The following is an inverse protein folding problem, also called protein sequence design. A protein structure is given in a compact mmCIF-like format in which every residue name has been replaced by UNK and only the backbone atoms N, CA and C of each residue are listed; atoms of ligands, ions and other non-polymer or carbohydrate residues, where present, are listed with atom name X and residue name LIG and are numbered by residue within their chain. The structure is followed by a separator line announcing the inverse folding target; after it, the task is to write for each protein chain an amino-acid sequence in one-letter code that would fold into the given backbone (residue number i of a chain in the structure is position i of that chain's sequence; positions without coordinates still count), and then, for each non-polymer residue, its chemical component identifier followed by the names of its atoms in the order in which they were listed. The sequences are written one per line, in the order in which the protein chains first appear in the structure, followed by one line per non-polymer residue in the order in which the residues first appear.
data_IF_782814641407
#
_entry.id   IF_782814641407
#
_cell.length_a   1.000
_cell.length_b   1.000
_cell.length_c   1.000
_cell.angle_alpha   90.00
_cell.angle_beta   90.00
_cell.angle_gamma   90.00
#
_symmetry.space_group_name_H-M   'P 1'
#
loop_
_entity.id
_entity.type
_entity.pdbx_description
1 polymer ?
#
# COMPACT_ATOMS: atom_id res chain seq x y z
N UNK A 1 9.19 28.36 -12.11
CA UNK A 1 9.61 27.43 -11.21
C UNK A 1 8.05 26.69 -10.55
N UNK A 2 7.14 26.18 -10.45
CA UNK A 2 6.11 25.55 -9.64
C UNK A 2 6.89 25.58 -8.17
N UNK A 3 6.00 25.93 -6.91
CA UNK A 3 6.35 25.73 -5.69
C UNK A 3 6.55 23.71 -5.79
N UNK A 4 7.21 23.22 -5.22
CA UNK A 4 7.29 22.02 -4.71
C UNK A 4 7.09 21.59 -3.62
N UNK A 5 6.12 21.32 -3.24
CA UNK A 5 5.73 20.66 -1.30
C UNK A 5 6.43 19.98 -0.98
N UNK A 6 6.82 20.04 0.14
CA UNK A 6 8.47 18.66 0.14
C UNK A 6 7.20 17.23 0.82
N UNK A 7 7.68 16.51 0.59
CA UNK A 7 6.73 15.02 0.98
C UNK A 7 7.32 14.46 2.23
N UNK A 8 6.01 14.65 3.39
CA UNK A 8 5.87 14.14 4.69
C UNK A 8 5.52 12.32 4.66
N UNK A 9 6.67 11.77 4.96
CA UNK A 9 6.98 9.81 5.70
C UNK A 9 6.19 9.55 7.11
N UNK A 10 5.37 9.31 7.14
CA UNK A 10 4.96 8.62 7.90
C UNK A 10 4.94 7.25 8.68
N UNK A 11 5.13 7.13 9.88
CA UNK A 11 4.99 4.99 10.29
C UNK A 11 4.53 4.89 10.80
N UNK A 12 3.41 4.08 10.84
CA UNK A 12 1.89 3.78 11.43
C UNK A 12 1.94 2.62 11.74
N UNK A 13 2.16 2.49 12.96
CA UNK A 13 2.40 1.11 14.15
C UNK A 13 0.94 -0.22 13.73
N UNK A 14 0.15 -0.57 13.53
CA UNK A 14 -0.57 -1.87 13.57
C UNK A 14 -1.52 -1.39 14.33
N UNK A 15 -1.41 -1.14 15.65
CA UNK A 15 -2.27 -0.79 16.65
C UNK A 15 -2.92 0.98 16.55
N UNK A 16 -2.45 1.39 15.49
CA UNK A 16 -2.94 2.74 14.73
C UNK A 16 -3.54 3.07 13.65
N UNK A 17 -3.70 1.82 13.18
CA UNK A 17 -4.18 1.57 11.66
C UNK A 17 -5.84 1.56 12.05
N UNK A 18 -6.46 2.93 11.33
CA UNK A 18 -8.26 2.51 11.34
C UNK A 18 -7.94 2.33 9.74
N UNK A 19 -9.17 1.77 9.57
CA UNK A 19 -10.12 1.68 8.15
C UNK A 19 -9.75 2.74 7.70
N UNK A 20 -9.96 4.32 7.86
CA UNK A 20 -9.89 5.17 7.36
C UNK A 20 -8.59 5.33 6.28
N UNK A 21 -7.57 4.86 6.99
CA UNK A 21 -6.28 5.03 6.45
C UNK A 21 -5.85 3.63 5.67
N UNK A 22 -6.81 3.07 5.65
CA UNK A 22 -6.70 1.77 5.42
C UNK A 22 -7.54 2.31 3.53
N UNK A 23 -8.57 2.10 3.60
CA UNK A 23 -9.86 3.15 2.78
C UNK A 23 -8.64 4.10 2.08
N UNK A 24 -8.03 4.84 2.27
CA UNK A 24 -7.04 6.01 1.65
C UNK A 24 -6.50 5.05 0.58
N UNK A 25 -5.89 4.00 1.10
CA UNK A 25 -4.29 2.82 0.42
C UNK A 25 -5.15 2.59 -0.32
N UNK A 26 -6.06 1.74 0.03
CA UNK A 26 -6.91 1.09 -0.93
C UNK A 26 -7.65 1.45 -2.67
N UNK A 27 -7.82 2.87 -2.41
CA UNK A 27 -8.19 3.87 -3.43
C UNK A 27 -7.15 4.42 -4.17
N UNK A 28 -5.74 4.44 -3.26
CA UNK A 28 -4.34 4.88 -3.97
C UNK A 28 -4.21 3.42 -5.26
N UNK A 29 -3.94 2.47 -4.15
CA UNK A 29 -3.66 1.15 -4.91
C UNK A 29 -4.68 0.80 -6.53
N UNK A 30 -6.11 0.91 -6.18
CA UNK A 30 -7.01 0.50 -7.10
C UNK A 30 -6.99 1.28 -8.07
N UNK A 31 -6.74 2.92 -7.77
CA UNK A 31 -6.31 3.89 -9.28
C UNK A 31 -5.23 4.05 -9.89
N UNK A 32 -3.92 3.14 -9.35
CA UNK A 32 -2.75 2.97 -9.97
C UNK A 32 -2.29 1.56 -10.72
N UNK A 33 -3.10 0.45 -10.22
CA UNK A 33 -2.68 -0.69 -10.10
C UNK A 33 -3.74 -1.28 -11.37
N UNK A 34 -3.25 -2.00 -12.30
CA UNK A 34 -4.15 -2.95 -13.05
C UNK A 34 -3.91 -4.02 -13.35
N UNK A 35 -4.66 -4.66 -14.09
CA UNK A 35 -4.20 -6.16 -14.21
C UNK A 35 -3.65 -6.23 -15.28
N UNK A 36 -1.97 -6.95 -15.56
CA UNK A 36 -0.83 -7.28 -16.45
C UNK A 36 -0.56 -8.13 -17.45
N UNK A 37 -1.55 -9.08 -16.94
CA UNK A 37 -1.82 -10.11 -18.12
C UNK A 37 -3.30 -10.61 -18.37
N UNK A 38 -3.44 -10.97 -19.58
CA UNK A 38 -4.47 -11.97 -20.27
C UNK A 38 -4.85 -12.69 -19.56
N UNK A 39 -3.98 -13.56 -19.04
CA UNK A 39 -3.65 -15.13 -17.94
C UNK A 39 -3.88 -14.79 -17.28
N UNK A 40 -4.35 -13.88 -16.67
CA UNK A 40 -4.76 -13.42 -14.89
C UNK A 40 -5.89 -14.35 -14.64
N UNK A 41 -5.78 -15.24 -13.54
CA UNK A 41 -6.76 -15.86 -13.62
C UNK A 41 -8.40 -15.77 -13.33
N UNK A 42 -9.28 -16.27 -13.45
CA UNK A 42 -11.10 -16.23 -13.55
C UNK A 42 -11.43 -16.16 -12.73
N UNK A 43 -11.59 -14.75 -12.09
CA UNK A 43 -12.15 -14.88 -10.61
C UNK A 43 -13.93 -14.49 -10.97
N UNK A 44 -14.91 -15.74 -10.44
CA UNK A 44 -16.07 -15.37 -10.40
C UNK A 44 -16.72 -14.80 -11.33
N UNK A 45 -16.58 -15.91 -12.41
CA UNK A 45 -17.47 -15.56 -13.54
C UNK A 45 -16.86 -14.01 -14.75
N UNK A 46 -15.86 -13.77 -13.67
CA UNK A 46 -15.33 -12.60 -14.91
C UNK A 46 -13.75 -12.90 -15.61
N UNK A 47 -13.75 -12.85 -16.83
CA UNK A 47 -12.44 -12.99 -17.08
C UNK A 47 -11.50 -11.67 -16.38
N UNK A 48 -10.48 -11.47 -15.80
CA UNK A 48 -9.65 -10.28 -15.49
C UNK A 48 -9.05 -10.19 -16.84
N UNK A 49 -9.37 -8.97 -17.14
CA UNK A 49 -8.47 -8.16 -18.45
C UNK A 49 -7.36 -7.72 -18.03
N UNK A 50 -6.59 -7.87 -19.10
CA UNK A 50 -5.72 -7.09 -19.16
C UNK A 50 -5.86 -5.16 -19.42
N UNK A 51 -4.87 -4.54 -18.47
CA UNK A 51 -5.21 -2.70 -18.23
C UNK A 51 -6.69 -2.67 -17.45
N UNK A 52 -7.66 -3.67 -17.11
CA UNK A 52 -8.35 -3.53 -15.77
C UNK A 52 -7.96 -2.83 -14.68
N UNK A 53 -8.60 -1.78 -13.87
CA UNK A 53 -8.30 -1.80 -12.22
C UNK A 53 -7.85 -2.86 -11.51
N UNK A 54 -7.32 -3.36 -10.63
CA UNK A 54 -7.29 -4.11 -9.78
C UNK A 54 -8.11 -3.34 -8.23
N UNK A 55 -9.52 -4.33 -7.78
CA UNK A 55 -10.15 -4.06 -7.05
C UNK A 55 -9.93 -4.65 -5.84
N UNK A 56 -8.94 -4.48 -4.86
CA UNK A 56 -8.87 -4.51 -3.34
C UNK A 56 -9.42 -3.69 -2.46
N UNK A 57 -10.25 -4.32 -1.71
CA UNK A 57 -11.23 -3.63 -0.37
C UNK A 57 -10.42 -3.88 0.86
N UNK A 58 -10.82 -2.80 1.36
CA UNK A 58 -10.07 -2.95 3.17
C UNK A 58 -9.87 -4.15 3.86
N UNK A 59 -10.99 -4.72 3.87
CA UNK A 59 -10.86 -6.32 4.51
C UNK A 59 -9.84 -6.65 3.95
N UNK A 60 -9.60 -7.36 2.69
CA UNK A 60 -8.76 -8.41 1.94
C UNK A 60 -7.62 -7.40 1.98
N UNK A 61 -7.21 -6.45 2.03
CA UNK A 61 -5.76 -5.74 1.88
C UNK A 61 -5.32 -5.82 3.70
N UNK A 62 -6.18 -5.34 4.65
CA UNK A 62 -5.92 -5.78 6.30
C UNK A 62 -5.78 -7.21 6.17
N UNK A 63 -6.21 -8.01 5.56
CA UNK A 63 -5.82 -9.70 5.81
C UNK A 63 -4.77 -10.23 5.35
N UNK A 64 -4.61 -9.49 4.18
CA UNK A 64 -3.24 -9.39 3.00
C UNK A 64 -1.84 -9.03 3.71
N UNK A 65 -2.03 -7.79 4.26
CA UNK A 65 -0.76 -6.78 4.27
C UNK A 65 -0.64 -6.66 5.97
N UNK A 66 -1.21 -7.13 6.69
CA UNK A 66 -1.36 -6.94 8.11
C UNK A 66 -1.98 -7.80 9.05
N UNK A 67 -0.95 -9.05 8.27
CA UNK A 67 -1.41 -10.19 9.16
C UNK A 67 -1.25 -10.80 10.72
N UNK A 68 -0.06 -9.62 11.44
CA UNK A 68 0.47 -9.35 12.63
C UNK A 68 0.48 -8.45 13.23
N UNK A 69 0.73 -8.32 14.53
CA UNK A 69 0.89 -6.95 15.27
C UNK A 69 2.20 -6.31 15.16
N UNK A 70 3.03 -7.11 14.62
CA UNK A 70 4.70 -6.60 13.96
C UNK A 70 4.74 -5.88 12.81
N UNK A 71 2.99 -5.86 11.64
CA UNK A 71 3.19 -5.04 10.95
C UNK A 71 3.27 -3.43 10.81
N UNK A 72 3.53 -2.84 9.87
CA UNK A 72 3.42 -1.33 9.99
C UNK A 72 2.92 -0.54 8.71
N UNK A 73 2.76 0.23 8.48
CA UNK A 73 2.61 1.35 7.40
C UNK A 73 3.30 2.32 7.57
N UNK A 74 4.32 2.23 5.92
CA UNK A 74 4.70 3.71 6.02
C UNK A 74 3.80 4.45 4.50
N UNK A 75 3.30 5.92 5.31
CA UNK A 75 2.91 6.41 4.36
C UNK A 75 3.75 7.37 3.62
N UNK A 76 3.49 8.19 2.53
CA UNK A 76 4.43 9.42 1.67
C UNK A 76 2.77 10.30 1.58
N UNK A 77 2.90 11.64 2.08
CA UNK A 77 1.61 12.37 1.77
C UNK A 77 2.59 13.75 1.15
N UNK A 78 1.96 15.05 0.41
CA UNK A 78 1.89 15.60 0.01
C UNK A 78 0.71 16.93 0.54
N UNK A 79 1.33 18.38 1.06
CA UNK A 79 0.28 19.07 1.34
C UNK A 79 -0.46 19.55 -0.42
N UNK A 80 -2.04 19.43 -0.61
CA UNK A 80 -2.71 20.15 -2.11
C UNK A 80 -2.06 21.30 -1.85
N UNK A 81 -2.35 21.96 -3.41
CA UNK A 81 -2.38 23.26 -3.33
C UNK A 81 -3.74 23.69 -3.39
N UNK A 82 -4.52 23.00 -3.70
CA UNK A 82 -5.68 23.82 -3.95
C UNK A 82 -6.72 23.56 -3.16
N UNK A 83 -6.43 22.39 -1.98
CA UNK A 83 -7.56 21.61 -0.67
C UNK A 83 -6.60 22.62 0.75
N UNK A 84 -5.23 22.88 0.39
CA UNK A 84 -4.62 22.65 1.19
C UNK A 84 -4.38 21.39 2.57
N UNK A 85 -4.74 20.67 2.11
CA UNK A 85 -4.61 18.93 2.94
C UNK A 85 -3.68 18.24 2.55
N UNK A 86 -3.57 17.14 3.65
CA UNK A 86 -2.76 15.85 3.46
C UNK A 86 -3.12 15.00 2.26
N UNK A 87 -2.26 15.07 1.20
CA UNK A 87 -2.77 13.83 -0.06
C UNK A 87 -2.49 13.07 0.23
N UNK A 88 -2.52 11.55 0.58
CA UNK A 88 -1.45 10.23 0.16
C UNK A 88 -1.34 10.09 -1.35
N UNK A 89 0.05 9.82 -1.47
CA UNK A 89 0.85 9.42 -2.98
C UNK A 89 1.20 8.40 -3.08
N UNK A 90 1.65 8.00 -1.59
CA UNK A 90 2.53 6.49 -1.85
C UNK A 90 2.11 5.97 -0.74
N UNK A 91 2.16 4.19 -0.36
CA UNK A 91 2.43 3.90 0.71
C UNK A 91 2.82 2.33 0.74
N UNK A 92 3.62 1.60 1.68
CA UNK A 92 4.35 0.63 1.58
C UNK A 92 3.84 -0.23 2.89
N UNK A 93 3.63 -1.32 2.84
CA UNK A 93 3.12 -2.26 4.05
C UNK A 93 4.33 -3.02 4.26
N UNK A 94 4.89 -2.85 5.63
CA UNK A 94 5.68 -3.56 6.21
C UNK A 94 6.12 -4.40 7.03
N UNK A 95 6.72 -5.21 7.64
CA UNK A 95 6.83 -6.10 9.06
C UNK A 95 8.16 -6.20 9.26
N UNK A 96 8.62 -6.74 10.79
CA UNK A 96 9.91 -6.62 10.46
C UNK A 96 10.01 -8.54 10.48
N UNK A 97 11.00 -8.54 10.07
CA UNK A 97 11.37 -10.32 9.96
C UNK A 97 11.38 -10.71 10.97
N UNK A 98 11.00 -11.67 12.03
CA UNK A 98 11.77 -12.88 12.75
C UNK A 98 12.74 -13.77 12.49
N UNK A 99 13.91 -12.43 11.68
CA UNK A 99 15.13 -13.49 11.84
C UNK A 99 16.43 -13.42 12.51
N UNK A 100 17.08 -14.30 12.54
CA UNK A 100 18.67 -14.26 13.89
C UNK A 100 19.51 -12.93 13.41
N UNK A 101 19.53 -12.43 13.98
CA UNK A 101 20.46 -11.05 14.34
C UNK A 101 21.29 -11.05 12.32
N UNK A 102 20.58 -10.57 11.59
CA UNK A 102 21.47 -10.66 10.59
C UNK A 102 22.80 -9.98 11.00
N UNK A 103 24.06 -10.62 11.09
CA UNK A 103 25.29 -10.00 11.52
C UNK A 103 25.90 -8.51 10.52
N UNK A 104 24.79 -7.54 11.08
CA UNK A 104 24.97 -6.25 10.66
C UNK A 104 24.30 -6.42 8.87
N UNK A 105 23.83 -7.40 8.61
CA UNK A 105 23.18 -7.05 7.03
C UNK A 105 21.59 -6.85 6.73
N UNK A 106 21.09 -5.78 5.61
CA UNK A 106 19.65 -5.48 5.48
C UNK A 106 19.75 -6.37 4.28
N UNK A 107 18.48 -7.12 4.59
CA UNK A 107 17.87 -8.13 3.69
C UNK A 107 16.33 -7.01 3.81
N UNK A 108 16.23 -7.05 2.27
CA UNK A 108 14.71 -6.92 1.56
C UNK A 108 13.67 -8.34 1.45
N UNK A 109 13.17 -8.43 1.80
CA UNK A 109 11.68 -8.98 0.95
C UNK A 109 10.75 -8.89 0.18
N UNK A 110 10.91 -8.72 -0.93
CA UNK A 110 10.23 -8.69 -1.89
C UNK A 110 9.25 -9.09 -2.22
N UNK A 111 7.71 -9.36 -1.51
CA UNK A 111 6.43 -10.00 -1.56
C UNK A 111 5.66 -9.61 -3.24
N UNK A 112 6.12 -10.53 -4.67
CA UNK A 112 5.49 -10.24 -5.34
C UNK A 112 4.38 -11.39 -5.24
N UNK A 113 2.82 -10.53 -5.41
CA UNK A 113 1.64 -11.20 -5.56
C UNK A 113 1.21 -11.67 -7.29
#
# INVERSE_FOLDING_TARGET
MAPVHPVSYTCIRYSLLTDQILEKCSNLFNKNYGIWSDDAPVHSNNKLQAGTPVKLGVKRLREMMLFNDACFLVTAEIRSFDTNQFELIGHAFCTWPKSDPLNGNAVWTTQSV
#
